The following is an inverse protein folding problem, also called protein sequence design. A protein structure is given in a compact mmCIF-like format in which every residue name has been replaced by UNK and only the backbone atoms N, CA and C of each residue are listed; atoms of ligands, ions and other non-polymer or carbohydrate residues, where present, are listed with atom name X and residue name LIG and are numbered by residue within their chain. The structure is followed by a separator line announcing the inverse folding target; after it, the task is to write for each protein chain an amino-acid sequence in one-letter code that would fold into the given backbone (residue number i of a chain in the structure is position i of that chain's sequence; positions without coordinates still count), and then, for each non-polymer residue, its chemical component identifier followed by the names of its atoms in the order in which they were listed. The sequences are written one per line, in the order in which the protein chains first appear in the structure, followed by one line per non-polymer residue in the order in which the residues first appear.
data_IF_976944436554
#
_entry.id   IF_976944436554
#
_cell.length_a   1.000
_cell.length_b   1.000
_cell.length_c   1.000
_cell.angle_alpha   90.00
_cell.angle_beta   90.00
_cell.angle_gamma   90.00
#
_symmetry.space_group_name_H-M   'P 1'
#
loop_
_entity.id
_entity.type
_entity.pdbx_description
1 polymer ?
#
# COMPACT_ATOMS: atom_id res chain seq x y z
N UNK A 1 9.84 -9.52 14.25
CA UNK A 1 9.36 -8.93 13.16
C UNK A 1 7.71 -8.34 13.26
N UNK A 2 7.53 -8.01 12.09
CA UNK A 2 6.15 -7.06 11.70
C UNK A 2 4.94 -8.25 12.30
N UNK A 3 5.22 -9.07 11.40
CA UNK A 3 4.30 -10.45 11.66
C UNK A 3 4.07 -10.85 13.28
N UNK A 4 5.13 -10.62 14.09
CA UNK A 4 4.99 -11.09 15.45
C UNK A 4 4.26 -9.94 16.10
N UNK A 5 4.57 -8.80 15.50
CA UNK A 5 4.04 -7.47 16.46
C UNK A 5 1.83 -7.70 15.71
N UNK A 6 1.87 -8.51 14.70
CA UNK A 6 0.56 -8.53 14.33
C UNK A 6 0.28 -9.34 15.37
N UNK A 7 0.40 -10.63 15.27
CA UNK A 7 -0.34 -11.42 16.18
C UNK A 7 -0.13 -11.23 18.22
N UNK A 8 1.02 -10.34 18.54
CA UNK A 8 0.89 -9.97 19.87
C UNK A 8 0.04 -9.26 19.95
N UNK A 9 -0.12 -8.02 19.29
CA UNK A 9 -1.18 -6.81 19.38
C UNK A 9 -2.78 -6.91 19.42
N UNK A 10 -3.01 -8.23 18.71
CA UNK A 10 -4.54 -8.43 18.09
C UNK A 10 -4.40 -7.57 17.25
N UNK A 11 -3.76 -7.24 16.21
CA UNK A 11 -3.93 -6.66 15.10
C UNK A 11 -5.42 -7.61 14.26
N UNK A 12 -5.92 -6.93 13.71
CA UNK A 12 -7.06 -7.28 13.01
C UNK A 12 -7.01 -7.30 11.28
N UNK A 13 -5.70 -6.61 10.80
CA UNK A 13 -5.17 -6.88 9.45
C UNK A 13 -3.72 -5.87 9.16
N UNK A 14 -3.10 -6.21 8.77
CA UNK A 14 -1.20 -5.90 8.11
C UNK A 14 -1.89 -5.17 6.78
N UNK A 15 -1.04 -3.97 7.17
CA UNK A 15 -0.80 -2.62 6.04
C UNK A 15 0.43 -2.30 5.80
N UNK A 16 0.73 -3.01 4.65
CA UNK A 16 2.11 -3.00 3.83
C UNK A 16 1.80 -1.69 2.57
N UNK A 17 2.52 -0.53 3.23
CA UNK A 17 2.00 0.40 2.30
C UNK A 17 3.58 1.22 1.17
N UNK A 18 3.86 -0.48 0.53
CA UNK A 18 4.85 0.25 -0.58
C UNK A 18 6.74 -0.31 0.21
N UNK A 19 7.43 -0.16 -0.93
CA UNK A 19 8.58 -0.49 -0.38
C UNK A 19 9.31 -1.56 0.46
N UNK A 20 8.25 -2.80 0.16
CA UNK A 20 8.01 -3.99 0.82
C UNK A 20 9.93 -4.62 0.89
N UNK A 21 10.33 -4.29 -0.46
CA UNK A 21 11.64 -4.78 -1.43
C UNK A 21 12.31 -3.48 -1.54
N UNK A 22 13.40 -3.40 -1.43
CA UNK A 22 14.52 -2.55 -1.94
C UNK A 22 14.60 -2.24 -3.14
N UNK A 23 14.38 -3.30 -3.81
CA UNK A 23 14.28 -2.42 -5.51
C UNK A 23 14.15 -4.26 -6.38
N UNK A 24 13.46 -4.29 -7.05
CA UNK A 24 12.18 -4.83 -8.05
C UNK A 24 13.40 -6.28 -8.35
N UNK A 25 14.61 -6.53 -8.77
CA UNK A 25 15.64 -7.67 -8.60
C UNK A 25 15.72 -8.71 -7.71
N UNK A 26 14.78 -8.91 -6.31
CA UNK A 26 15.42 -9.72 -5.36
C UNK A 26 15.46 -10.81 -6.02
N UNK A 27 16.01 -11.92 -5.27
CA UNK A 27 15.84 -13.00 -5.25
C UNK A 27 14.80 -13.51 -5.72
N UNK A 28 14.08 -15.19 -5.73
CA UNK A 28 12.79 -15.36 -5.39
C UNK A 28 12.96 -15.94 -4.34
N UNK A 29 13.81 -16.89 -3.64
CA UNK A 29 14.29 -16.95 -2.57
C UNK A 29 14.11 -16.25 -1.40
N UNK A 30 14.17 -14.64 -1.82
CA UNK A 30 13.66 -13.39 -1.03
C UNK A 30 12.35 -13.38 -0.99
N UNK A 31 11.63 -13.18 -2.00
CA UNK A 31 10.11 -13.25 -2.05
C UNK A 31 9.07 -14.70 -1.50
N UNK A 32 9.58 -15.65 -1.72
CA UNK A 32 9.38 -16.95 -0.74
C UNK A 32 9.47 -16.89 0.85
N UNK A 33 10.57 -16.18 1.16
CA UNK A 33 10.77 -15.85 2.55
C UNK A 33 9.89 -15.25 3.33
N UNK A 34 9.78 -13.88 2.49
CA UNK A 34 8.16 -12.81 2.46
C UNK A 34 7.05 -13.41 2.27
N UNK A 35 6.58 -14.30 1.79
CA UNK A 35 5.52 -15.41 1.58
C UNK A 35 5.01 -16.00 2.78
N UNK A 36 6.37 -16.63 3.00
CA UNK A 36 6.67 -17.78 4.21
C UNK A 36 6.40 -16.50 5.56
N UNK A 37 6.66 -15.77 5.63
CA UNK A 37 6.27 -14.77 6.89
C UNK A 37 4.66 -14.60 7.40
N UNK A 38 4.30 -14.15 5.71
CA UNK A 38 2.85 -13.71 5.53
C UNK A 38 2.07 -14.74 6.16
N UNK A 39 2.25 -16.09 6.08
CA UNK A 39 1.34 -17.33 6.01
C UNK A 39 1.23 -17.63 7.25
N UNK A 40 1.85 -17.18 8.08
CA UNK A 40 2.18 -16.93 9.77
C UNK A 40 1.17 -16.58 10.14
N UNK A 41 0.15 -15.92 9.30
CA UNK A 41 -0.70 -14.66 10.70
C UNK A 41 -1.84 -15.25 9.74
N UNK A 42 -3.17 -15.26 10.27
CA UNK A 42 -4.33 -16.00 9.69
C UNK A 42 -5.21 -14.31 9.07
N UNK A 43 -5.04 -13.25 9.40
CA UNK A 43 -4.97 -12.07 9.39
C UNK A 43 -5.06 -11.55 8.17
N UNK A 44 -6.06 -10.70 7.05
CA UNK A 44 -5.90 -10.36 5.79
C UNK A 44 -4.07 -9.28 5.73
N UNK A 45 -3.71 -9.74 4.98
CA UNK A 45 -2.23 -8.32 4.96
C UNK A 45 -2.89 -7.91 3.24
N UNK A 46 -2.83 -6.38 3.04
CA UNK A 46 -2.54 -5.90 2.28
C UNK A 46 -1.25 -5.10 1.95
N UNK A 47 -1.12 -5.07 0.88
CA UNK A 47 -0.12 -4.82 0.04
C UNK A 47 -0.04 -3.92 -1.28
N UNK A 48 0.73 -3.06 -1.41
CA UNK A 48 0.43 -1.53 -2.20
C UNK A 48 1.95 -1.08 -2.89
N UNK A 49 2.06 -1.81 -3.94
CA UNK A 49 3.71 -0.97 -4.39
C UNK A 49 3.72 0.33 -4.21
N UNK A 50 5.38 0.85 -3.89
CA UNK A 50 5.89 1.37 -3.74
C UNK A 50 7.02 1.71 -4.69
N UNK A 51 7.40 2.54 -4.87
CA UNK A 51 8.74 2.91 -5.52
C UNK A 51 9.80 2.26 -5.84
N UNK A 52 10.20 1.58 -4.79
CA UNK A 52 11.20 0.80 -5.02
C UNK A 52 10.78 -0.85 -5.75
N UNK A 53 9.62 -1.09 -5.67
CA UNK A 53 8.73 -2.18 -6.06
C UNK A 53 7.71 -2.17 -6.48
N UNK A 54 7.80 -1.24 -7.60
CA UNK A 54 6.88 -0.71 -8.26
C UNK A 54 6.03 -1.91 -9.03
N UNK A 55 4.88 -1.73 -9.45
CA UNK A 55 3.50 -2.41 -10.01
C UNK A 55 3.64 -2.49 -11.81
N UNK A 56 5.17 -2.18 -12.25
CA UNK A 56 4.60 -1.96 -14.08
C UNK A 56 4.98 -3.34 -14.71
N UNK A 57 5.42 -3.42 -15.65
CA UNK A 57 5.57 -4.74 -17.19
C UNK A 57 6.39 -5.41 -16.34
N UNK A 58 7.45 -5.47 -15.54
CA UNK A 58 8.63 -5.90 -14.89
C UNK A 58 8.57 -6.16 -12.93
N UNK A 59 7.15 -6.26 -13.01
CA UNK A 59 6.87 -6.14 -11.48
C UNK A 59 7.28 -7.46 -11.05
N UNK A 60 8.39 -7.10 -9.71
CA UNK A 60 8.20 -8.94 -8.92
C UNK A 60 7.15 -9.13 -8.73
N UNK A 61 5.89 -8.34 -8.43
CA UNK A 61 4.79 -9.06 -7.67
C UNK A 61 3.68 -10.22 -9.24
N UNK A 62 4.47 -10.31 -10.42
CA UNK A 62 3.99 -10.88 -11.48
C UNK A 62 4.98 -12.05 -11.26
N UNK A 63 5.69 -12.44 -11.12
CA UNK A 63 6.96 -13.02 -11.06
C UNK A 63 5.75 -14.47 -10.13
N UNK A 64 6.57 -15.88 -11.14
CA UNK A 64 5.99 -17.08 -10.49
C UNK A 64 5.49 -17.38 -9.12
N UNK A 65 6.67 -16.55 -8.35
CA UNK A 65 6.52 -17.13 -6.93
C UNK A 65 5.16 -16.94 -6.26
N UNK A 66 5.01 -15.03 -6.91
CA UNK A 66 3.46 -15.19 -6.33
C UNK A 66 2.09 -15.64 -6.63
N UNK A 67 2.24 -16.29 -7.78
CA UNK A 67 0.99 -17.22 -8.10
C UNK A 67 1.09 -18.26 -6.82
N UNK A 68 1.85 -18.32 -6.34
CA UNK A 68 1.78 -19.09 -4.69
C UNK A 68 1.51 -18.72 -3.45
N UNK A 69 1.24 -17.45 -3.63
CA UNK A 69 0.93 -16.29 -2.42
C UNK A 69 -0.11 -16.86 -1.50
N UNK A 70 -0.01 -16.90 -0.06
CA UNK A 70 -0.73 -17.05 0.48
C UNK A 70 -2.30 -16.39 0.82
N UNK A 71 -3.94 -17.05 1.06
CA UNK A 71 -4.84 -16.81 0.19
C UNK A 71 -5.36 -15.23 0.90
N UNK A 72 -4.55 -14.68 2.40
CA UNK A 72 -4.74 -14.03 3.02
C UNK A 72 -3.56 -12.35 3.00
N UNK A 73 -2.41 -12.21 1.62
CA UNK A 73 -2.42 -11.87 1.28
C UNK A 73 -3.08 -11.23 -0.54
N UNK A 74 -3.21 -9.91 -0.06
CA UNK A 74 -3.77 -9.40 -1.13
C UNK A 74 -2.96 -8.23 -1.23
N UNK A 75 -2.91 -7.77 -2.96
CA UNK A 75 -1.96 -6.82 -3.02
C UNK A 75 -2.73 -5.71 -4.44
N UNK A 76 -2.62 -4.47 -4.48
CA UNK A 76 -3.58 -3.78 -5.00
C UNK A 76 -2.99 -3.61 -6.30
N UNK A 77 -3.46 -3.77 -7.49
CA UNK A 77 -3.21 -3.96 -8.63
C UNK A 77 -3.34 -3.17 -10.20
N UNK A 78 -4.75 -2.20 -9.20
CA UNK A 78 -4.72 -1.61 -10.45
C UNK A 78 -4.13 -0.37 -10.85
N UNK A 79 -4.23 0.36 -11.23
CA UNK A 79 -3.31 1.42 -11.87
C UNK A 79 -4.20 2.91 -11.50
N UNK A 80 -5.45 2.72 -11.92
CA UNK A 80 -6.51 3.53 -11.43
C UNK A 80 -7.26 3.56 -10.68
N UNK A 81 -6.40 2.44 -9.18
CA UNK A 81 -6.96 2.14 -8.45
C UNK A 81 -8.09 1.40 -8.06
N UNK A 82 -8.02 0.83 -6.49
CA UNK A 82 -9.43 -0.61 -6.19
C UNK A 82 -9.34 -0.45 -4.89
N UNK A 83 -10.74 -0.50 -4.80
CA UNK A 83 -11.12 -0.84 -3.43
C UNK A 83 -11.15 -2.91 -3.28
N UNK A 84 -10.84 -2.97 -2.18
CA UNK A 84 -10.74 -4.69 -1.60
C UNK A 84 -11.73 -4.45 -0.42
N UNK A 85 -12.66 -4.92 -0.52
CA UNK A 85 -13.74 -5.56 0.93
C UNK A 85 -13.62 -6.65 1.55
N UNK A 86 -13.57 -6.34 2.97
CA UNK A 86 -13.25 -7.20 3.93
C UNK A 86 -14.73 -6.92 4.71
N UNK A 87 -15.61 -7.93 4.57
CA UNK A 87 -17.04 -7.54 5.18
C UNK A 87 -17.03 -7.88 6.74
N UNK A 88 -16.03 -9.43 7.09
CA UNK A 88 -16.14 -9.20 8.28
C UNK A 88 -15.38 -8.46 9.52
N UNK A 89 -14.75 -7.69 8.58
CA UNK A 89 -14.24 -6.25 9.03
C UNK A 89 -14.96 -4.66 9.46
N UNK A 90 -16.09 -5.17 8.70
CA UNK A 90 -16.97 -3.86 7.85
C UNK A 90 -15.91 -2.51 7.30
N UNK A 91 -14.80 -3.01 6.55
CA UNK A 91 -13.53 -2.21 5.91
C UNK A 91 -13.61 -3.06 4.71
N UNK A 92 -13.62 -1.74 3.51
CA UNK A 92 -12.94 -1.73 2.95
C UNK A 92 -11.73 -0.95 2.28
N UNK A 93 -10.44 -1.60 2.03
CA UNK A 93 -9.19 -0.79 1.83
C UNK A 93 -8.52 -0.46 0.54
N UNK A 94 -8.76 0.97 0.05
CA UNK A 94 -8.49 1.36 -1.28
C UNK A 94 -7.02 2.11 -1.24
N UNK A 95 -6.77 1.82 -2.41
CA UNK A 95 -5.29 2.09 -2.72
C UNK A 95 -5.11 1.77 -4.71
N UNK A 96 -3.89 2.73 -5.29
CA UNK A 96 -3.64 2.85 -6.23
C UNK A 96 -2.24 2.38 -6.49
N UNK A 97 -1.96 1.02 -7.72
CA UNK A 97 -0.25 0.85 -7.29
C UNK A 97 0.05 1.55 -8.40
N UNK A 98 1.24 1.99 -7.62
CA UNK A 98 2.07 2.75 -8.60
C UNK A 98 2.81 2.05 -9.59
N UNK A 99 2.45 2.29 -10.74
CA UNK A 99 3.55 1.97 -12.01
C UNK A 99 4.72 3.03 -12.86
N UNK A 100 4.86 4.06 -11.69
CA UNK A 100 5.68 4.65 -12.35
C UNK A 100 6.53 6.02 -11.44
N UNK A 101 7.47 5.75 -10.54
CA UNK A 101 7.56 7.20 -9.61
C UNK A 101 8.13 8.05 -10.17
N UNK A 102 6.95 8.98 -11.05
CA UNK A 102 7.05 10.67 -11.56
C UNK A 102 6.15 11.64 -10.99
N UNK A 103 6.59 12.75 -10.92
CA UNK A 103 5.52 14.04 -10.58
C UNK A 103 4.41 13.65 -11.23
N UNK A 104 4.10 12.98 -12.28
CA UNK A 104 2.34 12.74 -12.76
C UNK A 104 1.82 11.60 -12.90
N UNK A 105 2.99 10.86 -11.50
CA UNK A 105 2.03 9.93 -10.69
C UNK A 105 1.27 10.86 -9.32
N UNK A 106 -0.13 10.69 -9.31
CA UNK A 106 -0.61 10.99 -7.83
C UNK A 106 -1.50 10.04 -7.44
N UNK A 107 -0.53 9.99 -6.45
CA UNK A 107 -1.49 8.40 -5.20
C UNK A 107 -2.50 8.21 -4.78
N UNK A 108 -3.07 9.85 -4.48
CA UNK A 108 -4.35 9.71 -4.15
C UNK A 108 -5.48 9.60 -5.05
N UNK A 109 -4.88 9.78 -6.73
CA UNK A 109 -6.08 10.13 -7.81
C UNK A 109 -7.39 8.58 -8.14
N UNK A 110 -8.32 9.41 -8.10
CA UNK A 110 -9.21 7.96 -8.44
C UNK A 110 -9.96 7.48 -7.37
N UNK A 111 -9.92 7.97 -6.13
CA UNK A 111 -10.74 7.47 -4.88
C UNK A 111 -12.12 7.56 -5.08
N UNK A 112 -13.00 6.42 -4.99
CA UNK A 112 -13.95 6.73 -4.95
C UNK A 112 -14.66 7.16 -3.50
N UNK A 113 -15.40 8.08 -3.87
CA UNK A 113 -16.23 9.24 -3.00
C UNK A 113 -17.98 8.36 -2.20
N UNK A 114 -18.50 7.56 -3.37
CA UNK A 114 -19.61 6.22 -2.78
C UNK A 114 -18.71 5.54 -1.74
N UNK A 115 -19.68 5.16 -0.84
CA UNK A 115 -19.37 4.67 0.40
C UNK A 115 -20.57 3.60 0.33
N UNK A 116 -20.04 2.35 1.07
CA UNK A 116 -21.55 0.97 1.32
C UNK A 116 -21.78 1.06 2.74
N UNK A 117 -21.41 2.02 3.50
CA UNK A 117 -21.21 2.02 4.83
C UNK A 117 -20.13 1.13 5.68
N UNK A 118 -19.23 0.63 5.08
CA UNK A 118 -18.20 0.32 5.61
C UNK A 118 -16.62 1.76 6.24
N UNK A 119 -16.05 1.41 7.41
CA UNK A 119 -15.09 2.17 7.13
C UNK A 119 -14.35 1.80 6.14
N UNK A 120 -13.64 3.11 5.57
CA UNK A 120 -12.39 3.13 4.28
C UNK A 120 -10.93 3.26 4.77
N UNK A 121 -10.02 2.58 4.18
CA UNK A 121 -8.87 2.85 4.62
C UNK A 121 -7.90 3.18 3.19
N UNK A 122 -7.66 3.88 3.32
CA UNK A 122 -6.54 4.56 2.14
C UNK A 122 -4.96 4.23 2.34
N UNK A 123 -4.94 3.39 1.17
CA UNK A 123 -3.58 3.50 1.27
C UNK A 123 -2.70 3.99 0.13
N UNK A 124 -1.37 4.92 -0.11
CA UNK A 124 -1.18 5.70 -0.66
C UNK A 124 0.41 5.76 -0.33
N UNK A 125 0.95 5.59 -1.54
CA UNK A 125 2.67 5.73 -1.14
C UNK A 125 3.58 7.34 -2.57
N UNK A 126 4.09 7.88 -1.58
CA UNK A 126 4.69 8.89 -2.74
C UNK A 126 5.18 10.19 -1.43
N UNK A 127 5.55 11.06 -1.84
CA UNK A 127 6.10 12.41 -1.48
C UNK A 127 5.07 13.40 -0.62
N UNK A 128 5.23 13.45 0.59
CA UNK A 128 4.53 14.62 1.49
C UNK A 128 4.90 15.61 1.19
N UNK A 129 4.25 16.62 0.37
CA UNK A 129 4.76 17.79 -0.29
C UNK A 129 4.71 18.86 0.79
N UNK A 130 5.47 19.09 1.97
CA UNK A 130 5.52 20.18 3.06
C UNK A 130 5.33 21.29 2.38
N UNK A 131 5.12 22.70 2.53
CA UNK A 131 4.65 23.92 2.76
C UNK A 131 5.96 24.63 1.95
N UNK A 132 7.44 24.41 2.92
CA UNK A 132 8.51 24.62 2.31
C UNK A 132 9.08 23.90 1.49
N UNK A 133 8.55 22.96 1.01
CA UNK A 133 9.15 22.08 -0.11
C UNK A 133 9.04 22.99 -1.54
N UNK A 134 10.60 23.35 -2.18
CA UNK A 134 10.36 24.14 -3.38
C UNK A 134 10.31 23.05 -4.68
N UNK A 135 10.93 22.08 -4.28
CA UNK A 135 11.16 21.17 -5.37
C UNK A 135 10.29 20.71 -5.95
N UNK A 136 9.98 20.17 -7.65
CA UNK A 136 9.14 19.29 -7.58
C UNK A 136 9.27 17.66 -7.38
N UNK A 137 8.78 16.61 -6.90
CA UNK A 137 8.89 15.53 -5.85
C UNK A 137 7.94 14.57 -7.12
N UNK A 138 8.61 13.29 -6.81
CA UNK A 138 7.89 12.62 -7.41
C UNK A 138 6.73 12.10 -6.87
N UNK A 139 5.57 11.45 -7.68
CA UNK A 139 4.55 10.81 -6.59
C UNK A 139 3.97 11.58 -5.62
N UNK A 140 3.46 12.77 -5.81
CA UNK A 140 3.45 14.10 -4.81
C UNK A 140 2.48 13.75 -4.27
N UNK A 141 2.31 14.47 -2.71
CA UNK A 141 1.04 13.64 -1.82
C UNK A 141 1.07 15.58 -1.10
N UNK A 142 -0.07 15.97 -1.64
CA UNK A 142 0.01 17.41 -1.17
C UNK A 142 -1.20 17.64 0.00
N UNK A 143 -1.54 18.76 1.40
CA UNK A 143 -2.00 18.53 2.20
C UNK A 143 -3.65 18.84 1.53
N UNK A 144 -4.16 19.54 0.80
CA UNK A 144 -5.51 19.65 0.84
C UNK A 144 -5.84 18.68 -0.20
N UNK A 145 -4.97 17.48 -0.87
CA UNK A 145 -5.43 16.20 -1.45
C UNK A 145 -5.66 15.09 0.24
N UNK A 146 -5.06 15.24 1.27
CA UNK A 146 -5.23 14.91 2.29
C UNK A 146 -6.45 14.97 2.89
N UNK A 147 -6.54 16.77 2.98
CA UNK A 147 -8.19 17.16 3.56
C UNK A 147 -9.05 16.72 2.99
N UNK A 148 -9.22 16.29 1.26
CA UNK A 148 -10.16 16.27 0.85
C UNK A 148 -10.44 14.31 0.08
N UNK A 149 -9.74 13.93 0.81
CA UNK A 149 -9.15 12.31 0.95
C UNK A 149 -10.88 11.78 1.65
N UNK A 150 -11.96 10.56 0.80
CA UNK A 150 -13.21 10.54 1.25
C UNK A 150 -12.91 9.51 1.92
N UNK A 151 -11.87 9.16 2.81
CA UNK A 151 -11.41 7.98 3.74
C UNK A 151 -11.99 8.37 5.40
N UNK A 152 -11.74 7.13 6.20
CA UNK A 152 -11.61 7.26 7.64
C UNK A 152 -10.72 7.53 8.28
N UNK A 153 -9.52 7.09 7.08
CA UNK A 153 -7.68 6.99 7.56
C UNK A 153 -6.92 6.90 6.46
N UNK A 154 -5.99 7.35 6.34
CA UNK A 154 -5.19 7.28 5.34
C UNK A 154 -3.47 7.26 5.87
N UNK A 155 -3.35 5.84 5.27
CA UNK A 155 -2.05 5.47 5.81
C UNK A 155 -0.93 5.22 4.40
N UNK A 156 0.04 6.39 5.02
CA UNK A 156 1.37 6.68 4.27
C UNK A 156 2.35 6.43 4.37
N UNK A 157 3.05 5.39 3.07
CA UNK A 157 4.18 5.14 2.89
C UNK A 157 5.23 5.88 1.80
N UNK A 158 6.69 6.21 1.95
CA UNK A 158 8.00 6.31 1.38
C UNK A 158 8.90 7.15 2.41
N UNK A 159 8.15 7.48 3.90
CA UNK A 159 9.64 7.89 4.69
C UNK A 159 9.48 6.97 5.12
N UNK A 160 11.13 7.09 6.01
CA UNK A 160 11.79 6.18 6.66
C UNK A 160 11.15 6.49 8.09
N UNK A 161 10.67 7.24 8.67
CA UNK A 161 10.53 7.94 9.73
C UNK A 161 8.66 8.04 9.68
N UNK A 162 8.14 8.15 11.31
CA UNK A 162 6.88 8.68 11.30
C UNK A 162 6.71 9.67 10.97
N UNK A 163 6.08 10.20 10.56
CA UNK A 163 5.03 11.49 10.03
C UNK A 163 3.57 12.09 10.49
N UNK A 164 3.26 12.21 11.27
CA UNK A 164 1.72 12.71 11.27
C UNK A 164 1.62 13.93 10.35
N UNK A 165 0.74 14.19 9.41
CA UNK A 165 0.13 14.71 8.61
C UNK A 165 -0.87 15.44 8.71
N UNK A 166 -1.74 15.32 9.79
CA UNK A 166 -3.22 15.72 9.73
C UNK A 166 -3.42 16.65 10.34
#
# INVERSE_FOLDING_TARGET
AVVDAVARLGGDMLLLVGDVFDHGRVPDSVLEAFLEEIARISQPAVLLPGNHDLYDDNSLYQREVFQHKPDNLHIITQTDGEALSFPELTLDVWGRAMVSHTPAFHPLEGMPTQRNGHWMVALAHGHFHFDDDRDQRSSPIYPPEIAAAPCDYLALGHWDRHVDVS
#
